data_IF_665790507079
#
_entry.id   IF_665790507079
#
_cell.length_a   1.000
_cell.length_b   1.000
_cell.length_c   1.000
_cell.angle_alpha   90.00
_cell.angle_beta   90.00
_cell.angle_gamma   90.00
#
_symmetry.space_group_name_H-M   'P 1'
#
loop_
_entity.id
_entity.type
_entity.pdbx_description
1 polymer ?
#
# COMPACT_ATOMS: atom_id res chain seq x y z
N UNK A 1 7.99 16.14 58.46
CA UNK A 1 6.88 15.65 58.94
C UNK A 1 6.53 15.37 60.17
N UNK A 2 6.93 13.73 60.23
CA UNK A 2 6.96 12.78 61.53
C UNK A 2 7.02 13.12 62.93
N UNK A 3 8.41 13.56 62.47
CA UNK A 3 9.15 14.52 63.43
C UNK A 3 8.45 15.60 64.07
N UNK A 4 7.47 16.07 63.49
CA UNK A 4 7.00 17.61 64.05
C UNK A 4 5.71 17.22 64.50
N UNK A 5 4.84 16.41 64.40
CA UNK A 5 3.70 15.50 64.54
C UNK A 5 3.74 14.67 66.05
N UNK A 6 4.80 13.88 65.75
CA UNK A 6 5.15 13.10 67.68
C UNK A 6 4.61 13.81 68.53
N UNK A 7 5.71 15.12 68.66
CA UNK A 7 5.55 15.59 70.02
C UNK A 7 4.13 16.20 70.54
N UNK A 8 3.14 16.45 69.33
CA UNK A 8 1.99 16.52 69.19
C UNK A 8 0.78 15.76 70.32
N UNK A 9 1.29 14.12 70.38
CA UNK A 9 -0.07 13.54 70.67
C UNK A 9 -0.96 12.74 69.44
N UNK A 10 -0.36 13.55 68.51
CA UNK A 10 -1.79 13.23 67.77
C UNK A 10 -1.14 11.89 66.74
N UNK A 11 -0.18 11.16 66.96
CA UNK A 11 -0.04 10.03 65.60
C UNK A 11 1.14 8.93 67.14
N UNK A 12 1.04 8.07 66.46
CA UNK A 12 2.37 7.14 67.18
C UNK A 12 3.35 6.94 66.51
N UNK A 13 4.22 6.78 66.83
CA UNK A 13 5.32 6.06 65.87
C UNK A 13 5.33 4.54 65.19
N UNK A 14 4.05 3.89 65.54
CA UNK A 14 3.43 2.93 64.74
C UNK A 14 2.96 3.54 63.37
N UNK A 15 2.47 4.47 63.83
CA UNK A 15 1.53 5.27 62.86
C UNK A 15 2.71 5.77 61.96
N UNK A 16 3.36 6.14 62.12
CA UNK A 16 4.39 6.23 61.39
C UNK A 16 5.32 5.93 60.42
N UNK A 17 6.09 4.84 60.80
CA UNK A 17 6.09 3.39 60.31
C UNK A 17 5.64 2.64 59.43
N UNK A 18 4.22 3.00 59.75
CA UNK A 18 3.27 1.95 58.87
C UNK A 18 2.82 3.26 57.32
N UNK A 19 2.77 4.37 57.66
CA UNK A 19 2.47 4.99 56.54
C UNK A 19 3.91 5.24 55.66
N UNK A 20 4.92 5.15 56.03
CA UNK A 20 6.34 5.06 55.67
C UNK A 20 6.49 3.80 54.73
N UNK A 21 5.87 2.50 55.64
CA UNK A 21 5.64 1.34 54.54
C UNK A 21 4.90 1.60 53.70
N UNK A 22 4.02 1.78 53.55
CA UNK A 22 2.30 2.35 52.90
C UNK A 22 3.52 2.84 51.51
N UNK A 23 4.11 3.95 51.72
CA UNK A 23 4.88 4.65 50.38
C UNK A 23 6.04 4.24 49.38
N UNK A 24 6.24 3.25 50.69
CA UNK A 24 7.90 2.58 50.05
C UNK A 24 6.97 1.32 48.78
N UNK A 25 5.91 0.69 49.56
CA UNK A 25 5.52 -0.45 48.91
C UNK A 25 4.55 0.61 47.52
N UNK A 26 4.05 1.31 47.34
CA UNK A 26 3.47 2.04 46.52
C UNK A 26 4.22 1.85 45.03
N UNK A 27 6.00 2.27 45.21
CA UNK A 27 6.73 1.98 44.51
C UNK A 27 6.70 0.96 43.55
N UNK A 28 6.27 0.14 43.92
CA UNK A 28 6.22 -1.11 42.66
C UNK A 28 5.13 -0.74 42.09
N UNK A 29 3.72 -0.71 42.31
CA UNK A 29 2.72 -0.38 41.96
C UNK A 29 3.02 0.89 40.73
N UNK A 30 3.41 1.79 41.44
CA UNK A 30 3.45 3.18 40.45
C UNK A 30 4.58 2.70 39.19
N UNK A 31 5.92 2.09 39.59
CA UNK A 31 6.47 1.70 38.37
C UNK A 31 6.14 0.64 37.73
N UNK A 32 4.95 -0.30 37.81
CA UNK A 32 4.43 -1.33 37.04
C UNK A 32 3.52 -0.71 35.98
N UNK A 33 2.47 0.65 36.64
CA UNK A 33 1.91 1.57 35.99
C UNK A 33 2.14 2.09 34.52
N UNK A 34 3.80 2.75 34.91
CA UNK A 34 4.43 3.36 33.94
C UNK A 34 4.56 2.63 32.92
N UNK A 35 4.76 1.67 33.24
CA UNK A 35 5.62 0.10 32.40
C UNK A 35 4.67 -0.27 31.28
N UNK A 36 3.67 -0.44 31.34
CA UNK A 36 2.52 -0.73 31.30
C UNK A 36 1.75 0.42 30.73
N UNK A 37 1.91 1.68 31.19
CA UNK A 37 1.56 2.56 29.74
C UNK A 37 2.69 2.87 28.44
N UNK A 38 3.83 2.55 29.40
CA UNK A 38 4.51 3.09 27.81
C UNK A 38 4.49 1.59 26.39
N UNK A 39 3.93 0.25 27.20
CA UNK A 39 3.77 -1.04 26.13
C UNK A 39 2.45 -0.68 25.58
N UNK A 40 1.45 -0.09 25.64
CA UNK A 40 -0.14 0.47 25.71
C UNK A 40 1.18 1.56 24.06
N UNK A 41 1.46 2.31 24.39
CA UNK A 41 1.81 3.25 23.71
C UNK A 41 2.55 2.65 22.21
N UNK A 42 3.44 1.86 22.47
CA UNK A 42 4.20 1.07 21.32
C UNK A 42 2.74 0.01 20.84
N UNK A 43 2.49 -0.63 21.31
CA UNK A 43 1.56 -1.54 20.85
C UNK A 43 0.21 -0.84 20.27
N UNK A 44 0.05 0.42 20.47
CA UNK A 44 -1.42 1.32 19.91
C UNK A 44 -0.42 1.86 18.50
N UNK A 45 0.94 2.07 18.71
CA UNK A 45 1.81 2.46 17.53
C UNK A 45 1.71 1.42 16.25
N UNK A 46 1.72 0.51 16.71
CA UNK A 46 2.66 -0.81 15.96
C UNK A 46 0.64 -1.15 15.54
N UNK A 47 -0.46 -1.12 16.09
CA UNK A 47 -2.06 -1.35 15.99
C UNK A 47 -2.41 -0.54 14.42
N UNK A 48 -1.65 0.50 15.06
CA UNK A 48 -2.04 2.34 13.76
C UNK A 48 -1.50 1.72 12.32
N UNK A 49 -0.42 0.91 12.52
CA UNK A 49 0.55 0.50 10.96
C UNK A 49 -0.30 -0.63 10.59
N UNK A 50 -0.76 -1.39 11.45
CA UNK A 50 -1.40 -2.54 10.31
C UNK A 50 -2.88 -2.28 9.95
N UNK A 51 -3.66 -1.46 10.74
CA UNK A 51 -4.86 -1.14 10.76
C UNK A 51 -4.82 0.10 9.20
N UNK A 52 -3.94 0.48 9.16
CA UNK A 52 -3.31 2.20 8.35
C UNK A 52 -3.14 1.02 6.83
N UNK A 53 -3.16 -0.24 6.56
CA UNK A 53 -2.76 -0.61 5.35
C UNK A 53 -3.95 -1.30 4.99
N UNK A 54 -5.14 -1.79 5.83
CA UNK A 54 -6.62 -1.92 5.51
C UNK A 54 -7.42 -0.78 5.60
N UNK A 55 -7.18 0.28 5.88
CA UNK A 55 -7.93 1.57 5.39
C UNK A 55 -7.33 2.37 4.24
N UNK A 56 -6.65 1.80 3.56
CA UNK A 56 -6.24 2.00 2.08
C UNK A 56 -7.21 2.36 1.28
N UNK A 57 -8.12 3.26 1.03
CA UNK A 57 -9.16 2.67 -0.55
C UNK A 57 -8.48 2.31 -1.23
N UNK A 58 -9.46 1.00 -1.68
CA UNK A 58 -9.06 0.90 -3.71
C UNK A 58 -8.78 1.21 -4.35
N UNK A 59 -7.71 1.65 -5.26
CA UNK A 59 -7.62 2.38 -6.25
C UNK A 59 -8.82 2.61 -7.54
N UNK A 60 -9.52 1.39 -7.00
CA UNK A 60 -10.58 1.33 -8.55
C UNK A 60 -11.91 0.36 -7.75
N UNK A 61 -12.88 0.82 -8.79
CA UNK A 61 -13.72 0.20 -8.15
C UNK A 61 -14.49 -0.77 -9.48
N UNK A 62 -14.18 -2.01 -9.04
CA UNK A 62 -14.69 -3.06 -10.28
C UNK A 62 -16.16 -3.13 -10.52
N UNK A 63 -16.51 -3.07 -11.76
CA UNK A 63 -17.76 -2.93 -12.36
C UNK A 63 -17.43 -4.07 -13.10
N UNK A 64 -18.96 -5.07 -13.81
CA UNK A 64 -19.47 -6.30 -14.52
C UNK A 64 -19.18 -5.73 -15.96
N UNK A 65 -18.28 -4.62 -16.35
CA UNK A 65 -18.23 -4.43 -17.98
C UNK A 65 -17.39 -5.15 -18.46
N UNK A 66 -17.32 -5.46 -19.50
CA UNK A 66 -16.43 -6.37 -20.49
C UNK A 66 -16.24 -5.10 -21.13
N UNK A 67 -14.77 -4.97 -21.78
CA UNK A 67 -14.54 -4.32 -22.91
C UNK A 67 -15.67 -4.60 -24.06
N UNK A 68 -15.60 -4.33 -25.12
CA UNK A 68 -16.64 -4.65 -26.49
C UNK A 68 -15.27 -5.13 -27.49
N UNK A 69 -14.30 -4.36 -27.18
CA UNK A 69 -12.95 -4.36 -27.85
C UNK A 69 -11.68 -5.05 -27.47
N UNK A 70 -10.15 -4.55 -28.20
CA UNK A 70 -9.11 -4.17 -27.40
C UNK A 70 -8.53 -2.44 -28.19
N UNK A 71 -9.51 -1.89 -28.67
CA UNK A 71 -9.11 -0.23 -28.59
C UNK A 71 -8.73 0.23 -27.84
N UNK A 72 -7.49 0.70 -27.54
CA UNK A 72 -7.00 1.64 -26.52
C UNK A 72 -7.35 3.45 -26.24
N UNK A 73 -8.05 3.84 -25.55
CA UNK A 73 -7.92 5.55 -25.82
C UNK A 73 -7.57 5.89 -24.29
N UNK A 74 -6.85 6.96 -24.35
CA UNK A 74 -6.10 7.83 -24.16
C UNK A 74 -6.66 9.39 -24.37
N UNK A 75 -7.18 10.00 -22.90
CA UNK A 75 -7.78 11.58 -23.41
C UNK A 75 -7.81 12.06 -21.96
N UNK A 76 -6.91 13.22 -22.03
CA UNK A 76 -6.05 14.54 -21.44
C UNK A 76 -5.85 13.94 -19.99
N UNK A 77 -4.75 13.03 -20.34
CA UNK A 77 -4.68 12.37 -19.01
C UNK A 77 -3.56 12.72 -18.55
N UNK A 78 -3.77 13.60 -16.91
CA UNK A 78 -2.54 14.21 -16.49
C UNK A 78 -2.31 12.94 -14.83
N UNK A 79 -0.83 13.22 -15.07
CA UNK A 79 -0.44 12.41 -13.46
C UNK A 79 1.13 12.97 -13.30
N UNK A 80 0.08 13.29 -12.06
CA UNK A 80 1.87 13.15 -11.15
C UNK A 80 2.35 12.68 -10.02
N UNK A 81 3.56 12.01 -9.61
CA UNK A 81 3.69 11.21 -8.45
C UNK A 81 3.86 12.42 -7.16
N UNK A 82 4.00 13.46 -7.09
CA UNK A 82 4.16 13.99 -6.38
C UNK A 82 3.09 15.85 -6.55
N UNK A 83 2.29 15.89 -5.38
CA UNK A 83 1.37 16.95 -6.04
C UNK A 83 2.47 18.22 -6.13
N UNK A 84 1.84 19.22 -7.33
CA UNK A 84 1.96 20.41 -8.06
C UNK A 84 3.39 20.13 -8.99
N UNK A 85 3.40 18.59 -9.67
CA UNK A 85 4.35 18.09 -10.35
C UNK A 85 4.20 17.03 -11.34
N UNK A 86 3.76 17.58 -12.38
CA UNK A 86 3.15 16.87 -13.55
C UNK A 86 3.96 16.02 -13.72
N UNK A 87 3.99 14.93 -14.07
CA UNK A 87 5.06 13.89 -15.08
C UNK A 87 4.17 13.60 -16.08
N UNK A 88 2.65 13.80 -16.36
CA UNK A 88 1.58 13.77 -18.11
C UNK A 88 1.49 14.91 -17.86
N UNK A 89 0.89 15.64 -19.13
CA UNK A 89 0.44 16.55 -19.68
C UNK A 89 -0.72 17.28 -20.02
N UNK A 90 -1.70 15.90 -20.22
CA UNK A 90 -2.52 15.89 -21.09
C UNK A 90 -2.19 15.49 -22.30
N UNK A 91 -1.95 14.24 -22.28
CA UNK A 91 -1.48 13.22 -23.22
C UNK A 91 -3.00 12.32 -23.66
N UNK A 92 -3.43 12.50 -24.91
CA UNK A 92 -3.60 11.80 -25.89
C UNK A 92 -3.78 11.06 -26.76
N UNK A 93 -3.99 9.58 -26.94
CA UNK A 93 -3.42 8.42 -27.72
C UNK A 93 -4.42 7.73 -27.95
N UNK A 94 -4.59 7.15 -29.42
CA UNK A 94 -5.70 6.10 -29.75
C UNK A 94 -5.13 5.21 -30.62
N UNK A 95 -5.27 4.03 -30.30
CA UNK A 95 -4.69 2.52 -30.30
C UNK A 95 -5.65 1.86 -31.21
N UNK A 96 -5.69 1.06 -32.41
CA UNK A 96 -6.73 0.33 -32.30
C UNK A 96 -6.06 -1.18 -32.52
N UNK A 97 -6.81 -2.32 -32.39
CA UNK A 97 -6.00 -3.49 -32.30
C UNK A 97 -5.36 -3.65 -33.46
N UNK A 98 -3.79 -4.71 -33.03
CA UNK A 98 -3.11 -5.27 -34.20
C UNK A 98 -2.37 -3.81 -34.59
N UNK A 99 -2.27 -2.37 -33.61
CA UNK A 99 -1.82 -1.34 -34.36
C UNK A 99 -0.48 -1.95 -33.26
N UNK A 100 0.70 -1.20 -33.92
CA UNK A 100 1.96 -1.11 -33.06
C UNK A 100 2.54 0.44 -32.74
N UNK A 101 2.43 1.07 -31.65
CA UNK A 101 3.03 2.36 -31.72
C UNK A 101 4.74 2.56 -30.55
N UNK A 102 5.32 2.97 -31.17
CA UNK A 102 6.40 3.86 -31.10
C UNK A 102 6.82 4.88 -29.84
N UNK A 103 6.78 5.11 -28.97
CA UNK A 103 6.70 6.08 -28.02
C UNK A 103 8.39 6.61 -27.86
N UNK A 104 9.08 7.78 -28.15
CA UNK A 104 10.11 8.03 -28.65
C UNK A 104 10.51 9.65 -27.81
N UNK A 105 11.16 9.63 -27.04
CA UNK A 105 11.50 10.82 -26.23
C UNK A 105 12.31 11.21 -25.18
N UNK A 106 13.61 12.16 -24.83
CA UNK A 106 14.57 11.99 -23.71
C UNK A 106 14.25 11.22 -22.51
N UNK A 107 15.15 11.27 -22.10
CA UNK A 107 14.87 10.50 -20.26
C UNK A 107 14.06 11.61 -19.53
N UNK A 108 13.09 11.15 -18.75
CA UNK A 108 12.03 11.66 -17.90
C UNK A 108 11.03 12.05 -18.53
N UNK A 109 10.71 12.22 -19.64
CA UNK A 109 9.70 12.33 -20.37
C UNK A 109 8.24 11.71 -20.11
N UNK A 110 7.99 11.17 -19.08
CA UNK A 110 7.04 10.22 -18.45
C UNK A 110 6.66 9.25 -19.57
N UNK A 111 7.37 8.33 -20.57
CA UNK A 111 7.10 7.15 -21.50
C UNK A 111 6.78 6.19 -20.48
N UNK A 112 7.45 5.65 -19.47
CA UNK A 112 7.42 4.79 -18.11
C UNK A 112 6.07 4.89 -17.64
N UNK A 113 5.80 5.88 -17.52
CA UNK A 113 4.68 6.73 -16.78
C UNK A 113 3.48 6.02 -17.25
N UNK A 114 3.32 6.82 -18.39
CA UNK A 114 2.26 6.39 -19.56
C UNK A 114 2.51 4.87 -20.05
N UNK A 115 3.44 3.77 -19.64
CA UNK A 115 3.18 2.43 -20.28
C UNK A 115 2.80 1.74 -18.74
N UNK A 116 3.09 2.40 -17.28
CA UNK A 116 2.21 1.77 -16.27
C UNK A 116 0.86 1.96 -16.02
N UNK A 117 -0.03 3.20 -16.73
CA UNK A 117 -1.02 3.63 -16.63
C UNK A 117 -1.55 3.13 -18.00
N UNK A 118 -1.14 2.91 -18.39
CA UNK A 118 -1.82 1.92 -20.02
C UNK A 118 -2.17 0.48 -19.60
N UNK A 119 -1.23 -0.07 -18.44
CA UNK A 119 -1.44 -1.63 -18.07
C UNK A 119 -1.84 -0.99 -16.59
N UNK A 120 -2.83 -0.41 -16.16
CA UNK A 120 -3.67 0.32 -15.29
C UNK A 120 -3.22 -0.55 -13.71
N UNK A 121 -1.39 0.52 -13.09
CA UNK A 121 -1.02 -0.12 -11.94
C UNK A 121 -1.46 1.46 -11.77
N UNK A 122 -1.50 2.60 -12.73
CA UNK A 122 -1.52 3.97 -11.64
C UNK A 122 -2.94 4.76 -12.02
N UNK A 123 -3.58 4.64 -11.61
CA UNK A 123 -4.65 5.20 -12.14
C UNK A 123 -4.44 6.51 -12.23
N UNK A 124 -5.20 7.52 -13.47
CA UNK A 124 -4.71 9.11 -13.80
C UNK A 124 -5.46 9.63 -12.61
N UNK A 125 -4.58 11.15 -12.80
CA UNK A 125 -5.35 11.96 -12.01
C UNK A 125 -6.05 12.81 -12.52
N UNK A 126 -6.59 12.79 -13.93
CA UNK A 126 -7.63 13.44 -14.41
C UNK A 126 -7.39 13.02 -15.79
N UNK A 127 -8.23 12.92 -16.81
CA UNK A 127 -8.84 12.40 -18.10
C UNK A 127 -9.03 10.89 -17.83
N UNK A 128 -9.13 9.91 -18.76
CA UNK A 128 -9.41 8.82 -18.89
C UNK A 128 -8.81 7.70 -19.70
N UNK A 129 -8.17 6.58 -19.26
CA UNK A 129 -7.91 5.64 -20.30
C UNK A 129 -9.12 4.36 -20.14
N UNK A 130 -9.64 4.18 -21.44
CA UNK A 130 -10.07 2.81 -21.70
C UNK A 130 -9.61 2.16 -22.42
N UNK A 131 -10.30 1.01 -22.35
CA UNK A 131 -9.69 -0.04 -22.85
C UNK A 131 -11.76 -0.48 -23.84
N UNK A 132 -11.56 -0.96 -24.76
CA UNK A 132 -12.80 -1.24 -25.31
C UNK A 132 -14.10 -0.08 -25.09
N UNK A 133 -14.02 0.90 -25.05
CA UNK A 133 -15.03 1.84 -24.25
C UNK A 133 -15.03 1.12 -22.60
N UNK A 134 -13.96 0.70 -22.00
CA UNK A 134 -14.45 1.07 -20.44
C UNK A 134 -13.11 1.51 -19.96
N UNK A 135 -13.64 2.38 -19.01
CA UNK A 135 -12.50 2.78 -18.00
C UNK A 135 -11.46 1.98 -17.33
N UNK A 136 -10.32 1.54 -17.32
CA UNK A 136 -9.61 1.01 -16.54
C UNK A 136 -9.45 0.51 -15.35
N UNK A 137 -10.10 1.76 -15.11
CA UNK A 137 -9.92 1.97 -13.11
C UNK A 137 -11.45 0.99 -12.82
N UNK A 138 -12.57 0.76 -13.73
CA UNK A 138 -14.01 0.58 -13.86
C UNK A 138 -13.36 -1.28 -13.88
N UNK A 139 -11.98 -1.78 -14.32
CA UNK A 139 -12.41 -2.92 -14.73
C UNK A 139 -11.66 -3.45 -13.69
N UNK A 140 -12.17 -5.04 -13.58
CA UNK A 140 -12.03 -5.80 -12.47
C UNK A 140 -10.49 -6.31 -12.44
N UNK A 141 -9.76 -6.24 -11.40
CA UNK A 141 -8.28 -6.92 -11.54
C UNK A 141 -7.77 -8.19 -12.59
N UNK A 142 -8.66 -8.69 -12.28
CA UNK A 142 -8.49 -10.29 -13.49
C UNK A 142 -8.98 -10.24 -14.50
N UNK A 143 -9.88 -9.25 -14.83
CA UNK A 143 -10.08 -8.75 -16.44
C UNK A 143 -9.24 -7.66 -16.98
N UNK A 144 -9.07 -7.10 -15.85
CA UNK A 144 -7.49 -5.58 -17.02
C UNK A 144 -6.25 -6.67 -17.09
N UNK A 145 -5.88 -7.85 -16.20
CA UNK A 145 -5.02 -8.64 -16.65
C UNK A 145 -4.58 -9.35 -17.63
N UNK A 146 -5.89 -10.30 -18.11
CA UNK A 146 -6.48 -10.75 -19.39
C UNK A 146 -6.13 -9.60 -20.73
N UNK A 147 -6.46 -8.16 -20.44
CA UNK A 147 -6.15 -7.52 -21.77
C UNK A 147 -4.99 -6.50 -22.17
N UNK A 148 -4.61 -6.04 -20.90
CA UNK A 148 -3.13 -5.51 -20.69
C UNK A 148 -1.73 -6.14 -20.11
N UNK A 149 -0.81 -6.44 -20.69
CA UNK A 149 0.41 -6.62 -20.04
C UNK A 149 1.37 -5.60 -20.16
N UNK A 150 2.01 -5.25 -18.93
CA UNK A 150 3.21 -4.38 -19.29
C UNK A 150 4.53 -5.26 -19.15
N UNK A 151 5.16 -5.24 -20.12
CA UNK A 151 6.73 -5.99 -20.08
C UNK A 151 7.89 -4.48 -19.68
N UNK A 152 8.10 -5.19 -18.01
CA UNK A 152 9.04 -3.91 -18.50
C UNK A 152 10.48 -4.43 -18.47
N UNK A 153 11.65 -3.34 -17.98
CA UNK A 153 13.18 -4.32 -18.64
C UNK A 153 13.23 -4.28 -16.78
N UNK A 154 12.98 -3.92 -15.84
CA UNK A 154 13.49 -4.50 -14.74
C UNK A 154 12.87 -6.00 -14.75
N UNK A 155 14.09 -6.69 -14.72
CA UNK A 155 13.53 -8.57 -14.44
C UNK A 155 13.63 -8.95 -13.07
N UNK A 156 12.74 -9.49 -12.21
CA UNK A 156 12.61 -10.08 -11.23
C UNK A 156 12.45 -11.63 -11.60
N UNK A 157 13.21 -12.27 -10.65
CA UNK A 157 13.10 -13.62 -10.64
C UNK A 157 12.96 -14.51 -8.87
N UNK A 158 12.04 -14.82 -8.51
CA UNK A 158 11.97 -15.42 -7.60
C UNK A 158 13.11 -16.68 -7.11
N UNK A 159 13.41 -16.50 -6.16
CA UNK A 159 13.97 -17.70 -5.43
C UNK A 159 13.64 -19.20 -5.70
N UNK A 160 13.80 -20.41 -6.59
CA UNK A 160 12.92 -21.85 -6.79
C UNK A 160 13.15 -21.79 -8.36
N UNK A 161 12.94 -22.64 -9.36
CA UNK A 161 13.04 -23.36 -10.57
C UNK A 161 12.73 -22.40 -11.35
N UNK A 162 12.79 -22.48 -13.00
CA UNK A 162 12.16 -21.73 -13.88
C UNK A 162 11.03 -22.09 -13.64
N UNK A 163 10.24 -23.37 -13.78
CA UNK A 163 8.60 -23.58 -14.05
C UNK A 163 7.99 -23.10 -12.78
N UNK A 164 8.67 -22.94 -11.24
CA UNK A 164 8.05 -21.96 -10.37
C UNK A 164 7.76 -19.98 -10.56
N UNK A 165 8.79 -20.05 -11.28
CA UNK A 165 8.64 -18.73 -11.74
C UNK A 165 7.69 -18.29 -12.74
N UNK A 166 7.42 -19.09 -13.93
CA UNK A 166 6.32 -19.47 -15.05
C UNK A 166 5.19 -19.41 -14.31
N UNK A 167 4.98 -20.35 -13.40
CA UNK A 167 3.74 -20.69 -12.55
C UNK A 167 2.99 -19.36 -11.62
N UNK A 168 3.71 -18.51 -11.68
CA UNK A 168 3.98 -17.28 -11.44
C UNK A 168 2.41 -16.79 -11.75
N UNK A 169 2.61 -16.77 -12.66
CA UNK A 169 1.74 -15.88 -14.19
C UNK A 169 0.29 -16.75 -14.50
N UNK A 170 0.51 -18.04 -14.08
CA UNK A 170 -0.27 -19.54 -13.87
C UNK A 170 -0.46 -20.64 -13.55
N UNK A 171 -0.45 -20.65 -12.29
CA UNK A 171 -0.68 -21.47 -11.21
C UNK A 171 -1.29 -22.69 -11.85
N UNK A 172 -1.82 -23.27 -13.04
CA UNK A 172 -2.63 -24.28 -13.02
C UNK A 172 -1.70 -24.61 -14.43
N UNK A 173 -0.58 -23.84 -15.16
CA UNK A 173 0.06 -24.03 -15.84
C UNK A 173 0.55 -25.59 -16.36
N UNK A 174 0.63 -26.68 -17.14
CA UNK A 174 0.99 -27.62 -17.58
C UNK A 174 2.63 -27.63 -17.92
N UNK A 175 3.51 -28.45 -17.90
CA UNK A 175 4.73 -28.80 -17.97
C UNK A 175 5.22 -28.58 -19.72
N UNK A 176 4.29 -29.13 -20.57
CA UNK A 176 4.04 -28.83 -21.64
C UNK A 176 3.98 -27.18 -22.37
N UNK A 177 3.03 -26.68 -21.59
CA UNK A 177 2.48 -24.84 -21.84
C UNK A 177 3.60 -24.40 -21.70
N UNK A 178 4.47 -24.54 -20.33
CA UNK A 178 5.89 -24.02 -19.51
C UNK A 178 6.63 -24.20 -20.72
N UNK A 179 6.90 -25.59 -21.39
CA UNK A 179 8.56 -25.47 -22.21
C UNK A 179 8.17 -24.81 -23.45
N UNK A 180 6.00 -24.81 -24.07
CA UNK A 180 6.03 -24.01 -25.31
C UNK A 180 6.83 -22.50 -25.03
N UNK A 181 6.66 -22.16 -23.69
CA UNK A 181 6.68 -21.00 -23.04
C UNK A 181 8.19 -19.83 -23.66
N UNK A 182 9.14 -21.44 -23.07
CA UNK A 182 10.36 -20.88 -23.30
C UNK A 182 10.76 -21.14 -24.77
#
# INVERSE_FOLDING_TARGET
>A
LGAWVLPMGLVTAGQIAAVAMYAYQMRGPIWNFTFWFDEMQVSQASLGRILGVSLVEPDREASDKDPVDNDVEVSDVRYAYTEGRDVLHGVDLSLVEGETLAMVGPSGAGKSTLGRMLAGIHPPKSGHVTVGGVDLVDLAEDKLRKQVVLVSQEHHVFVGTIADNLRLARATATDEEIRDAL
#
